data_IF_994749881721
#
_entry.id   IF_994749881721
#
_cell.length_a   1.000
_cell.length_b   1.000
_cell.length_c   1.000
_cell.angle_alpha   90.00
_cell.angle_beta   90.00
_cell.angle_gamma   90.00
#
_symmetry.space_group_name_H-M   'P 1'
#
loop_
_entity.id
_entity.type
_entity.pdbx_description
1 polymer ?
#
# COMPACT_ATOMS: atom_id res chain seq x y z
N UNK A 1 20.33 1.95 31.93
CA UNK A 1 18.09 2.25 31.33
C UNK A 1 18.23 2.13 29.78
N UNK A 2 17.83 1.24 29.65
CA UNK A 2 17.62 0.75 28.21
C UNK A 2 16.13 0.78 28.06
N UNK A 3 15.03 1.24 28.26
CA UNK A 3 13.65 0.53 27.98
C UNK A 3 13.83 -0.09 26.74
N UNK A 4 13.75 -1.95 26.66
CA UNK A 4 13.11 -2.50 25.58
C UNK A 4 11.59 -2.56 25.71
N UNK A 5 11.08 -1.46 24.98
CA UNK A 5 9.31 -1.61 24.72
C UNK A 5 9.58 -3.03 23.75
N UNK A 6 8.69 -3.90 24.39
CA UNK A 6 8.75 -4.64 23.33
C UNK A 6 7.42 -4.26 22.74
N UNK A 7 7.90 -3.81 21.40
CA UNK A 7 6.93 -2.63 20.89
C UNK A 7 6.32 -3.94 19.54
N UNK A 8 5.04 -4.44 20.14
CA UNK A 8 4.13 -5.18 19.60
C UNK A 8 3.59 -3.77 18.26
N UNK A 9 3.62 -4.74 16.67
CA UNK A 9 3.90 -4.11 15.80
C UNK A 9 2.08 -4.37 15.35
N UNK A 10 1.10 -3.72 14.81
CA UNK A 10 -0.07 -4.26 14.16
C UNK A 10 0.38 -5.06 13.62
N UNK A 11 -0.40 -6.29 13.73
CA UNK A 11 -0.53 -7.46 12.41
C UNK A 11 -0.19 -6.85 10.96
N UNK A 12 -1.19 -6.09 10.83
CA UNK A 12 -0.98 -5.34 9.28
C UNK A 12 0.53 -5.30 9.17
N UNK A 13 1.03 -4.28 9.95
CA UNK A 13 3.00 -4.03 9.37
C UNK A 13 3.50 -5.35 9.61
N UNK A 14 3.19 -6.64 10.49
CA UNK A 14 4.22 -8.01 10.18
C UNK A 14 3.84 -8.43 9.26
N UNK A 15 2.79 -8.46 8.29
CA UNK A 15 1.70 -9.06 7.17
C UNK A 15 2.73 -8.12 6.47
N UNK A 16 2.85 -6.86 6.11
CA UNK A 16 3.57 -6.27 5.19
C UNK A 16 4.93 -6.46 4.52
N UNK A 17 5.49 -7.06 6.23
CA UNK A 17 6.65 -7.16 6.13
C UNK A 17 7.23 -8.88 5.85
N UNK A 18 6.46 -9.90 5.56
CA UNK A 18 6.72 -11.10 5.46
C UNK A 18 7.10 -10.98 4.14
N UNK A 19 8.02 -11.53 3.44
CA UNK A 19 8.62 -11.79 2.10
C UNK A 19 7.83 -13.42 1.99
N UNK A 20 7.34 -14.09 2.52
CA UNK A 20 6.47 -15.29 2.11
C UNK A 20 5.54 -14.89 1.46
N UNK A 21 4.47 -14.04 1.48
CA UNK A 21 3.53 -13.58 1.06
C UNK A 21 4.07 -12.87 0.09
N UNK A 22 4.65 -12.08 -0.65
CA UNK A 22 5.21 -11.52 -2.18
C UNK A 22 4.67 -12.45 -3.09
N UNK A 23 4.21 -11.69 -4.17
CA UNK A 23 3.92 -12.39 -4.96
C UNK A 23 2.70 -13.22 -5.49
N UNK A 24 1.57 -13.25 -4.46
CA UNK A 24 0.23 -14.18 -4.16
C UNK A 24 -0.17 -15.12 -5.15
N UNK A 25 -0.05 -15.86 -6.06
CA UNK A 25 -0.73 -16.23 -7.13
C UNK A 25 -1.88 -16.00 -7.27
N UNK A 26 -2.58 -15.98 -6.33
CA UNK A 26 -4.56 -16.01 -6.13
C UNK A 26 -4.68 -14.78 -5.04
N UNK A 27 -4.35 -13.33 -5.42
CA UNK A 27 -5.27 -12.49 -4.14
C UNK A 27 -6.46 -12.29 -4.57
N UNK A 28 -7.15 -12.68 -2.98
CA UNK A 28 -8.71 -12.33 -3.14
C UNK A 28 -9.24 -11.10 -3.54
N UNK A 29 -8.25 -10.12 -3.29
CA UNK A 29 -8.60 -8.22 -3.76
C UNK A 29 -7.10 -7.59 -4.05
N UNK A 30 -7.25 -6.35 -4.74
CA UNK A 30 -5.42 -5.84 -5.00
C UNK A 30 -5.29 -5.27 -4.06
N UNK A 31 -5.91 -4.76 -3.39
CA UNK A 31 -5.15 -4.42 -1.64
C UNK A 31 -3.87 -5.00 -1.26
N UNK A 32 -4.52 -6.25 -1.08
CA UNK A 32 -3.21 -7.49 -0.38
C UNK A 32 -2.38 -7.47 -1.34
N UNK A 33 -2.96 -7.31 -2.94
CA UNK A 33 -1.44 -7.66 -3.40
C UNK A 33 -0.75 -6.36 -3.93
N UNK A 34 -0.85 -5.39 -3.50
CA UNK A 34 0.02 -3.78 -3.53
C UNK A 34 0.48 -3.39 -2.38
N UNK A 35 -0.29 -3.83 -1.06
CA UNK A 35 0.15 -3.33 0.17
C UNK A 35 0.58 -4.66 1.00
N UNK A 36 0.28 -6.14 0.52
CA UNK A 36 0.83 -6.88 1.52
C UNK A 36 0.12 -7.28 2.91
N UNK A 37 -1.04 -7.20 2.83
CA UNK A 37 -2.06 -6.95 3.99
C UNK A 37 -3.77 -7.98 3.50
N UNK A 38 -3.38 -9.17 4.30
CA UNK A 38 -4.36 -10.10 4.57
C UNK A 38 -5.92 -9.87 5.46
N UNK A 39 -5.91 -9.43 5.98
CA UNK A 39 -6.87 -8.60 6.86
C UNK A 39 -7.00 -7.25 6.71
N UNK A 40 -8.52 -6.48 6.14
CA UNK A 40 -8.46 -5.31 6.26
C UNK A 40 -10.48 -4.38 5.86
N UNK A 41 -10.36 -3.82 6.14
CA UNK A 41 -11.88 -3.26 5.92
C UNK A 41 -11.66 -2.55 4.39
N UNK A 42 -13.11 -2.64 3.56
CA UNK A 42 -12.37 -1.39 2.66
C UNK A 42 -14.26 -0.70 2.69
N UNK A 43 -14.23 0.84 2.80
CA UNK A 43 -15.13 1.23 2.39
C UNK A 43 -15.18 1.74 0.85
N UNK A 44 -16.07 1.36 0.08
CA UNK A 44 -16.49 1.88 -1.80
C UNK A 44 -17.49 1.99 -1.80
N UNK A 45 -17.74 3.29 -2.40
CA UNK A 45 -19.39 3.59 -2.99
C UNK A 45 -20.35 2.70 -3.14
N UNK A 46 -20.93 2.20 -3.22
CA UNK A 46 -22.01 1.92 -4.40
C UNK A 46 -22.16 2.22 -5.58
N UNK A 47 -22.64 1.51 -5.80
CA UNK A 47 -22.67 1.57 -7.90
C UNK A 47 -23.46 2.71 -8.00
N UNK A 48 -24.31 3.01 -7.42
CA UNK A 48 -25.73 4.27 -7.49
C UNK A 48 -25.11 5.83 -6.77
N UNK A 49 -24.19 5.23 -5.95
CA UNK A 49 -23.43 6.82 -5.30
C UNK A 49 -22.21 7.27 -6.07
N UNK A 50 -22.15 8.57 -5.77
CA UNK A 50 -20.90 9.51 -6.55
C UNK A 50 -19.42 8.88 -5.95
N UNK A 51 -18.89 8.74 -6.75
CA UNK A 51 -17.08 8.16 -6.70
C UNK A 51 -16.71 9.35 -5.88
N UNK A 52 -15.92 8.96 -4.96
CA UNK A 52 -14.85 9.73 -4.36
C UNK A 52 -13.64 10.04 -5.11
N UNK A 53 -14.12 11.10 -5.96
CA UNK A 53 -13.17 11.78 -6.94
C UNK A 53 -12.01 12.52 -6.84
N UNK A 54 -12.27 13.44 -5.59
CA UNK A 54 -11.41 14.74 -5.05
C UNK A 54 -10.60 14.32 -4.20
N UNK A 55 -9.65 14.90 -4.21
CA UNK A 55 -8.57 14.63 -2.78
C UNK A 55 -9.28 15.24 -1.58
N UNK A 56 -9.83 16.68 -1.63
CA UNK A 56 -10.72 16.67 -0.47
C UNK A 56 -11.65 15.88 0.71
N UNK A 57 -12.44 15.39 -0.69
CA UNK A 57 -13.50 14.39 0.33
C UNK A 57 -12.95 13.03 0.36
N UNK A 58 -11.59 12.50 -0.50
CA UNK A 58 -11.10 11.58 0.40
C UNK A 58 -10.57 11.42 1.39
N UNK A 59 -9.27 13.17 1.99
CA UNK A 59 -8.86 13.61 3.01
C UNK A 59 -10.43 13.35 4.14
N UNK A 60 -11.21 14.16 3.89
CA UNK A 60 -12.27 14.30 4.96
C UNK A 60 -12.39 12.92 5.25
N UNK A 61 -13.05 12.11 4.34
CA UNK A 61 -13.52 10.68 4.85
C UNK A 61 -12.40 10.15 5.90
N UNK A 62 -11.13 10.07 5.83
CA UNK A 62 -9.55 9.48 5.86
C UNK A 62 -9.84 9.91 7.96
N UNK A 63 -10.02 11.42 7.99
CA UNK A 63 -10.03 12.22 9.03
C UNK A 63 -11.17 11.64 9.72
N UNK A 64 -12.93 11.50 9.33
CA UNK A 64 -13.50 10.83 10.20
C UNK A 64 -13.18 9.47 10.72
N UNK A 65 -12.67 8.18 9.20
CA UNK A 65 -12.23 7.26 9.81
C UNK A 65 -10.79 7.14 10.85
N UNK A 66 -10.18 7.92 11.13
CA UNK A 66 -9.06 8.15 12.07
C UNK A 66 -9.48 8.17 13.52
N UNK A 67 -10.98 9.52 14.09
CA UNK A 67 -11.66 9.25 14.45
C UNK A 67 -12.12 8.31 15.30
N UNK A 68 -12.84 7.20 14.23
CA UNK A 68 -13.60 6.11 14.31
C UNK A 68 -12.44 5.08 14.94
N UNK A 69 -11.54 5.13 14.42
CA UNK A 69 -10.31 4.44 14.59
C UNK A 69 -10.04 4.55 16.29
N UNK A 70 -9.46 5.80 17.00
CA UNK A 70 -9.02 6.26 18.15
C UNK A 70 -10.31 6.00 18.72
N UNK A 71 -11.27 5.86 18.71
CA UNK A 71 -12.93 5.75 19.46
C UNK A 71 -12.62 4.07 19.74
N UNK A 72 -12.42 3.47 18.37
CA UNK A 72 -12.68 2.14 18.85
C UNK A 72 -11.52 1.31 19.20
N UNK A 73 -10.32 1.85 18.91
CA UNK A 73 -8.88 0.85 19.41
C UNK A 73 -9.06 0.15 18.38
N UNK A 74 -9.72 0.36 16.94
CA UNK A 74 -9.53 -0.69 15.94
C UNK A 74 -8.00 -1.12 14.96
N UNK A 75 -7.55 -1.93 14.95
CA UNK A 75 -5.62 -1.82 14.39
C UNK A 75 -6.15 -2.26 12.69
N UNK A 76 -6.89 -3.00 12.36
CA UNK A 76 -7.01 -3.12 11.00
C UNK A 76 -6.87 -1.92 10.77
N UNK A 77 -6.25 -2.30 8.92
CA UNK A 77 -6.04 -1.46 7.68
C UNK A 77 -7.50 -0.79 7.31
N UNK A 78 -7.94 0.24 7.29
CA UNK A 78 -9.02 0.81 6.70
C UNK A 78 -8.56 1.60 5.27
N UNK A 79 -9.36 1.03 4.55
CA UNK A 79 -9.30 1.49 3.03
C UNK A 79 -10.34 2.25 2.67
N UNK A 80 -10.00 3.36 1.53
CA UNK A 80 -11.25 3.83 0.96
C UNK A 80 -11.07 3.69 -0.64
N UNK A 81 -12.00 3.39 -1.43
CA UNK A 81 -12.10 3.47 -2.59
C UNK A 81 -12.00 4.78 -3.23
N UNK A 82 -11.49 5.21 -3.99
CA UNK A 82 -11.04 6.95 -4.48
C UNK A 82 -11.33 6.77 -6.48
N UNK A 83 -11.06 7.60 -6.85
CA UNK A 83 -12.02 7.35 -8.21
C UNK A 83 -12.95 6.93 -8.57
N UNK A 84 -13.17 6.34 -9.99
CA UNK A 84 -14.44 5.45 -10.25
C UNK A 84 -13.47 3.93 -10.11
N UNK A 85 -14.58 3.05 -9.62
CA UNK A 85 -14.39 1.89 -9.40
C UNK A 85 -13.89 0.55 -10.24
N UNK A 86 -14.17 1.24 -11.60
CA UNK A 86 -13.33 0.21 -12.40
C UNK A 86 -11.33 0.86 -12.69
N UNK A 87 -11.08 1.72 -12.07
CA UNK A 87 -9.76 2.27 -11.47
C UNK A 87 -8.76 1.29 -10.42
N UNK A 88 -9.70 0.88 -9.52
CA UNK A 88 -9.01 0.20 -8.69
C UNK A 88 -8.02 1.02 -7.65
N UNK A 89 -8.44 2.11 -7.00
CA UNK A 89 -7.23 3.16 -6.42
C UNK A 89 -7.85 3.08 -4.98
N UNK A 90 -7.35 2.60 -4.22
CA UNK A 90 -7.51 3.08 -2.82
C UNK A 90 -6.71 3.60 -2.21
N UNK A 91 -7.08 4.76 -0.90
CA UNK A 91 -6.40 5.54 -0.42
C UNK A 91 -6.51 4.96 1.33
N UNK A 92 -5.72 4.51 2.20
CA UNK A 92 -6.38 3.99 3.94
C UNK A 92 -5.16 4.22 5.03
N UNK A 93 -5.58 3.80 6.01
CA UNK A 93 -4.67 4.35 7.00
C UNK A 93 -4.80 3.03 7.66
N UNK A 94 -3.62 2.74 9.15
CA UNK A 94 -4.09 1.65 10.19
C UNK A 94 -2.88 2.50 11.17
N UNK A 95 -3.66 2.33 12.02
CA UNK A 95 -3.45 2.80 13.95
C UNK A 95 -3.26 1.85 14.93
N UNK A 96 -2.09 1.38 15.48
CA UNK A 96 -2.04 0.84 16.80
C UNK A 96 -0.73 1.25 17.23
N UNK A 97 -0.56 1.02 18.72
CA UNK A 97 0.95 0.64 19.19
C UNK A 97 1.60 2.24 19.40
N UNK A 98 1.00 3.18 18.91
CA UNK A 98 1.57 4.13 18.75
C UNK A 98 2.14 4.30 17.05
N UNK A 99 1.93 3.64 16.33
CA UNK A 99 2.21 3.74 15.10
C UNK A 99 1.00 4.17 14.03
N UNK A 100 1.22 5.19 12.74
CA UNK A 100 0.55 5.43 11.99
C UNK A 100 0.87 5.00 10.55
N UNK A 101 0.07 3.94 10.24
CA UNK A 101 0.65 3.39 8.73
C UNK A 101 -0.43 4.32 7.84
N UNK A 102 0.15 5.15 6.20
CA UNK A 102 -0.40 5.87 5.68
C UNK A 102 -0.09 4.61 4.07
N UNK A 103 -1.67 4.59 3.61
CA UNK A 103 -1.60 3.68 2.46
C UNK A 103 -1.77 4.69 1.25
N UNK A 104 -1.23 5.58 0.53
CA UNK A 104 -0.93 6.15 -0.87
C UNK A 104 -0.92 5.54 -1.87
N UNK A 105 -1.63 6.16 -2.77
CA UNK A 105 -1.55 5.61 -4.47
C UNK A 105 -1.31 6.76 -5.39
N UNK A 106 -0.64 6.25 -6.21
CA UNK A 106 -0.54 7.29 -7.46
C UNK A 106 -0.55 6.93 -8.62
N UNK A 107 -1.53 7.30 -9.40
CA UNK A 107 -1.85 7.14 -10.82
C UNK A 107 -1.13 7.74 -11.92
N UNK A 108 0.28 7.30 -12.17
CA UNK A 108 0.74 7.89 -13.32
C UNK A 108 0.65 7.69 -14.99
N UNK A 109 -0.09 8.37 -15.64
CA UNK A 109 -0.14 8.19 -17.28
C UNK A 109 0.61 7.56 -18.21
N UNK A 110 1.97 8.49 -17.27
CA UNK A 110 3.44 8.47 -18.29
C UNK A 110 4.30 8.19 -16.82
N UNK A 111 5.20 6.99 -16.88
CA UNK A 111 6.25 6.89 -16.15
C UNK A 111 7.19 7.40 -16.29
N UNK A 112 8.21 8.53 -15.57
CA UNK A 112 9.34 9.76 -15.62
C UNK A 112 10.34 8.17 -16.23
N UNK A 113 10.94 8.76 -17.20
CA UNK A 113 11.84 7.76 -17.98
C UNK A 113 13.02 7.28 -16.60
N UNK A 114 13.65 8.44 -15.49
CA UNK A 114 14.24 7.68 -14.53
C UNK A 114 13.59 7.48 -13.66
N UNK A 115 12.73 7.27 -13.51
CA UNK A 115 11.67 5.78 -12.71
C UNK A 115 11.48 4.17 -13.73
N UNK A 116 12.19 4.26 -15.05
CA UNK A 116 11.66 2.99 -15.26
C UNK A 116 12.41 2.02 -14.91
N UNK A 117 13.93 2.11 -14.40
CA UNK A 117 14.77 1.05 -13.94
C UNK A 117 14.89 1.21 -12.47
N UNK A 118 15.60 -0.10 -12.09
CA UNK A 118 15.27 -0.43 -10.94
C UNK A 118 16.75 1.05 -10.20
N UNK A 119 17.56 0.86 -10.47
CA UNK A 119 18.48 2.14 -10.06
C UNK A 119 18.20 3.73 -10.08
N UNK A 120 16.53 4.14 -10.80
CA UNK A 120 16.08 5.26 -10.61
C UNK A 120 15.22 5.24 -9.49
N UNK A 121 14.53 3.78 -8.55
CA UNK A 121 13.48 3.57 -7.84
C UNK A 121 14.40 3.52 -6.67
N UNK A 122 15.46 3.32 -6.59
CA UNK A 122 16.17 2.72 -5.63
C UNK A 122 16.84 4.32 -4.79
N UNK A 123 17.35 5.53 -5.88
CA UNK A 123 17.55 6.75 -5.50
C UNK A 123 16.11 7.57 -4.68
N UNK A 124 15.06 6.78 -5.44
CA UNK A 124 13.87 8.04 -5.14
C UNK A 124 14.11 7.29 -3.55
N UNK A 125 13.97 6.28 -3.37
CA UNK A 125 13.97 5.71 -2.06
C UNK A 125 14.97 6.16 -1.16
N UNK A 126 16.13 6.12 -1.67
CA UNK A 126 17.30 6.82 -0.96
C UNK A 126 16.74 8.24 -0.39
N UNK A 127 16.19 9.15 -1.71
CA UNK A 127 15.92 10.70 -1.46
C UNK A 127 15.26 10.83 -0.16
N UNK A 128 13.78 10.16 0.15
CA UNK A 128 12.96 9.68 0.78
C UNK A 128 13.40 9.52 2.45
N UNK A 129 14.55 8.75 2.51
CA UNK A 129 15.26 8.36 3.97
C UNK A 129 16.57 9.55 3.93
N UNK A 130 16.76 9.98 3.03
CA UNK A 130 17.45 11.44 3.08
C UNK A 130 17.07 12.52 3.90
N UNK A 131 17.42 12.36 5.08
CA UNK A 131 16.71 12.90 6.33
C UNK A 131 16.50 12.19 7.76
N UNK A 132 16.31 10.85 7.75
CA UNK A 132 16.57 10.03 9.12
C UNK A 132 17.88 9.49 9.25
N UNK A 133 18.60 10.36 10.39
CA UNK A 133 19.95 9.83 10.83
C UNK A 133 19.98 8.54 10.86
N UNK A 134 19.66 7.68 10.62
CA UNK A 134 19.85 6.49 10.71
C UNK A 134 20.87 5.27 9.77
N UNK A 135 21.69 4.41 10.36
CA UNK A 135 21.90 3.63 8.99
C UNK A 135 21.31 2.45 8.77
N UNK A 136 21.30 2.60 7.28
CA UNK A 136 19.89 2.62 6.06
C UNK A 136 19.91 0.71 6.80
N UNK A 137 18.79 0.46 6.68
CA UNK A 137 18.38 -0.89 7.18
C UNK A 137 19.20 -1.93 5.73
N UNK A 138 18.98 -3.53 6.01
CA UNK A 138 19.15 -4.41 4.90
C UNK A 138 18.06 -4.05 3.90
N UNK A 139 18.28 -3.79 3.24
CA UNK A 139 17.14 -3.71 2.12
C UNK A 139 17.27 -4.83 1.25
N UNK A 140 15.93 -5.58 1.40
CA UNK A 140 15.40 -6.94 0.26
C UNK A 140 14.92 -5.98 -1.05
N UNK A 141 15.05 -7.16 -1.94
CA UNK A 141 13.93 -6.42 -2.92
C UNK A 141 13.60 -7.40 -3.78
N UNK A 142 12.41 -7.80 -4.18
CA UNK A 142 11.77 -8.75 -4.56
C UNK A 142 11.41 -8.31 -5.78
N UNK A 143 11.13 -9.05 -6.95
CA UNK A 143 10.52 -8.61 -8.37
C UNK A 143 10.40 -9.71 -9.19
N UNK A 144 8.78 -9.33 -9.61
CA UNK A 144 8.21 -10.56 -10.44
C UNK A 144 8.18 -10.03 -11.69
N UNK A 145 8.41 -10.86 -12.82
CA UNK A 145 8.14 -10.30 -13.99
C UNK A 145 7.22 -11.35 -15.18
N UNK A 146 6.00 -10.96 -15.30
CA UNK A 146 5.03 -11.65 -15.93
C UNK A 146 4.51 -11.35 -17.09
N UNK A 147 4.97 -12.39 -18.34
CA UNK A 147 5.11 -12.31 -19.67
C UNK A 147 3.88 -12.94 -20.25
N UNK A 148 2.98 -12.74 -20.84
CA UNK A 148 2.03 -13.07 -21.89
C UNK A 148 2.14 -13.08 -23.47
N UNK A 149 2.28 -14.54 -24.20
CA UNK A 149 2.70 -14.52 -25.73
C UNK A 149 1.44 -14.72 -25.79
N UNK A 150 1.14 -13.91 -26.91
CA UNK A 150 0.13 -13.71 -27.71
C UNK A 150 -0.08 -14.69 -28.79
N UNK A 151 1.07 -15.13 -29.55
CA UNK A 151 1.48 -15.83 -30.18
C UNK A 151 2.48 -16.79 -30.40
N UNK A 152 2.54 -18.45 -30.45
CA UNK A 152 3.45 -18.42 -30.48
C UNK A 152 3.65 -19.24 -31.73
N UNK A 153 4.52 -18.47 -32.74
CA UNK A 153 5.03 -19.14 -34.12
C UNK A 153 5.74 -20.38 -33.71
N UNK A 154 5.08 -21.46 -33.81
CA UNK A 154 5.41 -22.90 -34.14
C UNK A 154 5.96 -22.57 -35.70
N UNK A 155 6.85 -22.05 -36.16
CA UNK A 155 7.77 -22.84 -37.79
C UNK A 155 7.53 -23.99 -38.17
N UNK A 156 7.16 -24.52 -38.97
CA UNK A 156 6.77 -25.99 -39.54
C UNK A 156 8.47 -26.39 -40.00
#
# INVERSE_FOLDING_TARGET
MWFAIDQDWPDAMVHMMDSSSDFPPRAHHHISRWYGVDQFILISPDEKSHAISSEAQSKLLLSSISLAVANTGCTLPIFIQIQKNWCHMFSGQCEGYGLRTCFEMIHLRHIPPHFSHLSGLLNLFRSKLNGVNVNPPNINIAARLTYCLRHWNAED
#
